data_IF_541860435817
#
_entry.id   IF_541860435817
#
_cell.length_a   1.000
_cell.length_b   1.000
_cell.length_c   1.000
_cell.angle_alpha   90.00
_cell.angle_beta   90.00
_cell.angle_gamma   90.00
#
_symmetry.space_group_name_H-M   'P 1'
#
loop_
_entity.id
_entity.type
_entity.pdbx_description
1 polymer ?
#
# COMPACT_ATOMS: atom_id res chain seq x y z
N UNK A 1 40.74 15.17 -9.45
CA UNK A 1 40.01 13.80 -9.38
C UNK A 1 38.69 14.85 -9.57
N UNK A 2 38.10 14.51 -10.72
CA UNK A 2 36.64 15.00 -10.39
C UNK A 2 35.39 13.86 -9.75
N UNK A 3 35.04 14.45 -8.86
CA UNK A 3 33.76 14.25 -7.99
C UNK A 3 32.75 13.38 -8.79
N UNK A 4 32.11 12.33 -8.66
CA UNK A 4 31.06 11.42 -9.11
C UNK A 4 30.21 12.01 -8.47
N UNK A 5 29.71 12.40 -9.25
CA UNK A 5 27.73 13.29 -8.98
C UNK A 5 27.12 11.81 -8.83
N UNK A 6 26.96 11.10 -7.94
CA UNK A 6 25.93 9.88 -8.31
C UNK A 6 24.56 10.38 -8.48
N UNK A 7 23.54 9.90 -9.22
CA UNK A 7 22.24 11.06 -9.58
C UNK A 7 21.24 9.95 -8.35
N UNK A 8 20.77 10.85 -7.79
CA UNK A 8 19.86 10.45 -6.61
C UNK A 8 18.49 9.33 -7.58
N UNK A 9 18.88 8.74 -7.77
CA UNK A 9 17.41 7.47 -7.90
C UNK A 9 16.83 7.97 -6.80
N UNK A 10 15.52 8.64 -6.90
CA UNK A 10 14.76 9.04 -6.62
C UNK A 10 13.97 8.45 -5.73
N UNK A 11 13.65 8.46 -4.19
CA UNK A 11 13.19 7.25 -3.23
C UNK A 11 12.32 6.88 -3.48
N UNK A 12 12.44 5.53 -4.28
CA UNK A 12 10.56 4.84 -4.53
C UNK A 12 10.27 4.51 -3.11
N UNK A 13 9.26 5.01 -2.75
CA UNK A 13 8.60 4.67 -1.40
C UNK A 13 8.66 3.81 -1.52
N UNK A 14 8.73 2.71 -0.20
CA UNK A 14 9.01 1.10 0.30
C UNK A 14 7.43 1.42 -0.03
N UNK A 15 7.29 -0.33 -0.50
CA UNK A 15 6.16 -0.79 -0.68
C UNK A 15 5.07 -1.03 0.21
N UNK A 16 5.45 -0.61 1.74
CA UNK A 16 4.79 -0.90 3.09
C UNK A 16 4.66 0.83 3.39
N UNK A 17 5.22 1.61 2.55
CA UNK A 17 4.38 3.02 3.00
C UNK A 17 3.00 2.89 2.37
N UNK A 18 3.38 2.86 1.27
CA UNK A 18 2.15 3.11 0.32
C UNK A 18 1.08 2.00 1.08
N UNK A 19 0.88 1.04 1.78
CA UNK A 19 0.08 -0.19 2.34
C UNK A 19 -0.29 0.70 3.63
N UNK A 20 0.57 1.42 4.52
CA UNK A 20 0.30 2.31 5.70
C UNK A 20 -0.54 3.43 5.19
N UNK A 21 -0.24 4.02 4.15
CA UNK A 21 -0.97 5.06 4.30
C UNK A 21 -2.14 5.07 3.81
N UNK A 22 -2.41 3.62 2.99
CA UNK A 22 -4.34 2.97 2.45
C UNK A 22 -4.66 3.02 3.46
N UNK A 23 -4.28 1.47 4.82
CA UNK A 23 -4.86 1.85 6.12
C UNK A 23 -5.52 2.98 6.87
N UNK A 24 -4.27 4.00 6.85
CA UNK A 24 -4.48 4.87 7.59
C UNK A 24 -5.78 5.98 6.81
N UNK A 25 -5.85 6.76 5.51
CA UNK A 25 -6.94 6.84 5.23
C UNK A 25 -8.44 5.88 4.96
N UNK A 26 -7.80 4.56 4.84
CA UNK A 26 -9.67 3.68 5.10
C UNK A 26 -9.74 3.91 6.75
N UNK A 27 -8.97 3.75 7.54
CA UNK A 27 -9.17 4.30 9.14
C UNK A 27 -10.24 5.50 9.72
N UNK A 28 -9.29 6.74 9.24
CA UNK A 28 -10.04 7.83 9.53
C UNK A 28 -10.01 8.95 8.45
N UNK A 29 -11.08 9.70 8.40
CA UNK A 29 -11.31 10.51 7.60
C UNK A 29 -10.86 11.83 7.62
N UNK A 30 -9.90 12.39 8.77
CA UNK A 30 -9.43 13.39 9.16
C UNK A 30 -8.13 13.57 8.61
N UNK A 31 -7.75 12.21 8.36
CA UNK A 31 -6.10 12.24 8.07
C UNK A 31 -5.92 13.17 6.74
N UNK A 32 -6.28 12.84 5.86
CA UNK A 32 -6.42 13.42 4.52
C UNK A 32 -7.89 13.75 3.41
N UNK A 33 -8.63 13.87 4.39
CA UNK A 33 -10.36 14.00 3.93
C UNK A 33 -11.28 12.66 3.47
N UNK A 34 -12.24 13.27 3.51
CA UNK A 34 -13.67 11.95 3.00
C UNK A 34 -13.48 11.49 1.79
N UNK A 35 -12.81 12.61 0.95
CA UNK A 35 -12.87 11.99 -0.32
C UNK A 35 -11.56 10.84 -0.62
N UNK A 36 -10.16 11.24 -0.02
CA UNK A 36 -9.34 9.90 0.12
C UNK A 36 -9.99 9.25 0.89
N UNK A 37 -10.49 8.95 2.07
CA UNK A 37 -10.97 8.29 3.18
C UNK A 37 -12.30 6.79 2.32
N UNK A 38 -12.97 7.59 1.12
CA UNK A 38 -13.75 6.83 0.41
C UNK A 38 -13.28 5.78 -0.31
N UNK A 39 -12.11 6.64 -1.50
CA UNK A 39 -11.31 5.59 -2.28
C UNK A 39 -10.61 4.54 -1.47
N UNK A 40 -10.24 5.06 -0.38
CA UNK A 40 -9.19 4.26 0.65
C UNK A 40 -10.22 2.61 0.82
N UNK A 41 -11.41 2.97 1.63
CA UNK A 41 -12.56 2.05 1.80
C UNK A 41 -12.95 1.27 0.55
N UNK A 42 -12.93 1.93 -0.75
CA UNK A 42 -13.61 1.24 -1.90
C UNK A 42 -12.59 0.32 -2.08
N UNK A 43 -10.90 0.66 -2.25
CA UNK A 43 -9.62 -0.62 -2.39
C UNK A 43 -10.22 -1.51 -1.61
N UNK A 44 -9.94 -0.92 -0.06
CA UNK A 44 -10.07 -2.01 0.85
C UNK A 44 -10.87 -3.19 0.88
N UNK A 45 -12.03 -2.66 0.67
CA UNK A 45 -13.32 -3.75 0.35
C UNK A 45 -13.01 -4.50 -1.15
N UNK A 46 -12.33 -3.95 -2.29
CA UNK A 46 -12.49 -4.57 -3.46
C UNK A 46 -11.08 -5.95 -3.23
N UNK A 47 -10.16 -5.67 -2.12
CA UNK A 47 -9.43 -6.93 -1.62
C UNK A 47 -9.72 -7.52 -0.75
N UNK A 48 -10.81 -6.97 0.44
CA UNK A 48 -11.67 -8.01 0.98
C UNK A 48 -12.29 -9.19 0.57
N UNK A 49 -12.90 -8.93 -0.72
CA UNK A 49 -14.29 -9.17 -2.00
C UNK A 49 -13.31 -10.10 -2.47
N UNK A 50 -11.86 -10.14 -2.82
CA UNK A 50 -10.96 -10.45 -3.90
C UNK A 50 -10.67 -11.79 -3.75
N UNK A 51 -11.23 -12.92 -4.52
CA UNK A 51 -11.04 -14.44 -4.21
C UNK A 51 -9.98 -14.61 -4.55
N UNK A 52 -9.24 -14.11 -5.34
CA UNK A 52 -7.69 -14.11 -5.81
C UNK A 52 -6.99 -13.75 -3.97
N UNK A 53 -7.33 -12.49 -4.16
CA UNK A 53 -6.95 -11.92 -2.96
C UNK A 53 -6.44 -12.99 -1.75
N UNK A 54 -7.74 -13.23 -1.22
CA UNK A 54 -7.85 -14.19 -0.18
C UNK A 54 -7.14 -15.69 -0.48
N UNK A 55 -7.18 -15.97 -1.59
CA UNK A 55 -6.45 -17.26 -1.84
C UNK A 55 -5.01 -16.88 -1.75
N UNK A 56 -4.29 -15.91 -2.40
CA UNK A 56 -3.29 -15.71 -2.13
C UNK A 56 -2.32 -15.81 -0.59
N UNK A 57 -2.99 -14.71 0.07
CA UNK A 57 -2.94 -14.55 1.47
C UNK A 57 -3.25 -15.50 2.31
N UNK A 58 -3.95 -16.48 2.10
CA UNK A 58 -3.73 -17.80 2.36
C UNK A 58 -2.95 -18.95 2.56
N UNK A 59 -2.03 -18.97 0.72
CA UNK A 59 -1.19 -19.51 0.82
C UNK A 59 -0.23 -19.00 1.70
N UNK A 60 0.02 -17.87 1.65
CA UNK A 60 0.98 -17.04 2.58
C UNK A 60 0.92 -17.43 3.87
N UNK A 61 -0.39 -17.13 4.30
CA UNK A 61 -0.69 -18.12 5.85
C UNK A 61 0.01 -19.35 6.25
N UNK A 62 -0.10 -19.91 5.35
CA UNK A 62 -0.11 -21.50 5.28
C UNK A 62 1.73 -21.78 4.73
N UNK A 63 2.50 -20.86 4.26
CA UNK A 63 3.59 -20.96 3.90
C UNK A 63 3.63 -21.74 2.39
N UNK A 64 3.03 -21.62 1.65
CA UNK A 64 2.61 -22.12 0.64
C UNK A 64 3.73 -21.14 -0.21
N UNK A 65 3.72 -19.91 -0.33
CA UNK A 65 4.38 -18.97 -1.20
C UNK A 65 5.37 -17.74 -0.29
#
# INVERSE_FOLDING_TARGET
>A
MPGHVFPSVGSQPCPTSAWTELLHNAGDASYQGEFRHRIARAELTRLFESGTANRLLSEFIAGLN
#
